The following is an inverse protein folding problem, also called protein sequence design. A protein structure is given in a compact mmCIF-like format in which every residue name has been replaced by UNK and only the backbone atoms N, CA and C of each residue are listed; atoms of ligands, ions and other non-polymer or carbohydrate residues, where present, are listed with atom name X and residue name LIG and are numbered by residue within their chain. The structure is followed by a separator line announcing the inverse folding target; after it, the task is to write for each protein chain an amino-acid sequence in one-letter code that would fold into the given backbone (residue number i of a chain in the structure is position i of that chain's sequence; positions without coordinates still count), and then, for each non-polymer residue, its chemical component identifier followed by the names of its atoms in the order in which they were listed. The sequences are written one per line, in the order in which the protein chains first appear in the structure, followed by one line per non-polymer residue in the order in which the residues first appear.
data_IF_013163516436
#
_entry.id   IF_013163516436
#
_cell.length_a   1.000
_cell.length_b   1.000
_cell.length_c   1.000
_cell.angle_alpha   90.00
_cell.angle_beta   90.00
_cell.angle_gamma   90.00
#
_symmetry.space_group_name_H-M   'P 1'
#
loop_
_entity.id
_entity.type
_entity.pdbx_description
1 polymer ?
#
# COMPACT_ATOMS: atom_id res chain seq x y z
N UNK A 1 44.43 -1.37 -16.56
CA UNK A 1 43.03 -0.61 -16.01
C UNK A 1 42.18 -1.91 -16.29
N UNK A 2 41.36 -2.76 -17.16
CA UNK A 2 40.77 -3.80 -17.02
C UNK A 2 40.57 -4.54 -15.41
N UNK A 3 42.30 -5.31 -15.51
CA UNK A 3 42.28 -5.15 -13.61
C UNK A 3 41.45 -4.49 -12.34
N UNK A 4 42.19 -3.15 -12.75
CA UNK A 4 41.82 -2.39 -12.06
C UNK A 4 40.06 -2.26 -11.41
N UNK A 5 39.71 -2.14 -12.67
CA UNK A 5 38.11 -2.18 -12.73
C UNK A 5 37.31 -3.42 -12.00
N UNK A 6 37.73 -4.23 -12.43
CA UNK A 6 36.96 -6.04 -12.12
C UNK A 6 37.70 -5.70 -10.40
N UNK A 7 38.52 -5.34 -10.17
CA UNK A 7 38.68 -5.36 -8.53
C UNK A 7 38.10 -4.48 -7.70
N UNK A 8 37.74 -3.40 -8.51
CA UNK A 8 37.05 -2.35 -7.94
C UNK A 8 35.63 -2.73 -8.00
N UNK A 9 35.00 -3.71 -8.94
CA UNK A 9 33.58 -4.19 -8.65
C UNK A 9 33.39 -5.58 -7.80
N UNK A 10 34.72 -6.13 -8.06
CA UNK A 10 34.83 -6.92 -6.64
C UNK A 10 34.67 -6.45 -4.97
N UNK A 11 35.14 -5.31 -4.53
CA UNK A 11 35.32 -4.35 -3.47
C UNK A 11 34.28 -3.67 -3.35
N UNK A 12 32.90 -3.27 -4.13
CA UNK A 12 31.96 -2.73 -4.15
C UNK A 12 30.60 -4.18 -4.68
N UNK A 13 31.13 -5.10 -4.75
CA UNK A 13 29.76 -6.30 -4.78
C UNK A 13 29.87 -6.63 -2.57
N UNK A 14 31.72 -6.94 -2.56
CA UNK A 14 31.51 -6.64 -1.03
C UNK A 14 30.84 -5.93 0.35
N UNK A 15 31.02 -4.46 -0.50
CA UNK A 15 30.39 -3.42 0.00
C UNK A 15 28.93 -3.58 0.36
N UNK A 16 28.14 -4.31 -1.21
CA UNK A 16 26.37 -4.23 -1.18
C UNK A 16 26.68 -5.85 0.25
N UNK A 17 27.49 -6.91 0.02
CA UNK A 17 26.76 -7.44 0.42
C UNK A 17 27.07 -7.49 2.12
N UNK A 18 28.25 -6.64 2.47
CA UNK A 18 27.87 -6.28 3.80
C UNK A 18 26.82 -5.21 4.30
N UNK A 19 26.76 -4.41 3.69
CA UNK A 19 25.15 -3.54 3.62
C UNK A 19 24.11 -4.44 3.95
N UNK A 20 24.18 -5.68 3.04
CA UNK A 20 22.59 -6.68 3.29
C UNK A 20 22.51 -7.20 5.11
N UNK A 21 23.77 -7.25 5.55
CA UNK A 21 23.72 -7.96 6.63
C UNK A 21 22.96 -6.58 7.49
N UNK A 22 23.22 -5.81 7.65
CA UNK A 22 22.43 -4.57 8.11
C UNK A 22 20.90 -4.51 7.85
N UNK A 23 19.93 -5.09 7.57
CA UNK A 23 18.41 -5.32 7.05
C UNK A 23 17.75 -3.77 7.72
N UNK A 24 17.41 -2.89 7.13
CA UNK A 24 17.06 -1.57 7.07
C UNK A 24 15.29 -1.40 6.50
N UNK A 25 14.50 -0.88 6.95
CA UNK A 25 13.21 -0.88 6.29
C UNK A 25 13.08 -0.16 4.95
N UNK A 26 12.98 -0.31 4.01
CA UNK A 26 12.85 0.03 2.82
C UNK A 26 11.73 1.30 2.91
N UNK A 27 10.88 0.91 3.76
CA UNK A 27 9.04 2.28 3.90
C UNK A 27 9.50 3.07 5.13
N UNK A 28 9.02 4.30 5.47
CA UNK A 28 8.60 4.54 6.64
C UNK A 28 7.56 4.16 7.24
N UNK A 29 7.31 3.42 8.31
CA UNK A 29 6.12 3.30 8.75
C UNK A 29 5.71 2.22 10.14
N UNK A 30 4.66 1.58 10.30
CA UNK A 30 4.62 0.73 11.85
C UNK A 30 5.26 -0.55 11.76
N UNK A 31 5.93 -1.52 12.42
CA UNK A 31 6.63 -2.91 11.90
C UNK A 31 5.71 -3.50 12.88
N UNK A 32 5.04 -4.79 12.14
CA UNK A 32 4.68 -5.37 12.75
C UNK A 32 5.01 -6.47 13.61
N UNK A 33 4.57 -8.01 13.35
CA UNK A 33 5.04 -8.78 14.36
C UNK A 33 6.33 -9.04 13.42
N UNK A 34 7.09 -9.67 14.20
CA UNK A 34 8.73 -10.75 13.52
C UNK A 34 7.89 -11.82 13.39
N UNK A 35 8.18 -12.56 12.18
CA UNK A 35 8.12 -13.63 11.59
C UNK A 35 8.59 -14.59 12.21
N UNK A 36 10.29 -13.96 12.64
CA UNK A 36 11.56 -14.66 13.11
C UNK A 36 12.25 -14.07 14.23
N UNK A 37 12.73 -14.92 14.87
CA UNK A 37 13.33 -14.32 16.28
C UNK A 37 14.57 -15.10 15.90
N UNK A 38 15.40 -13.76 17.17
CA UNK A 38 16.97 -14.03 17.45
C UNK A 38 17.74 -15.53 16.88
N UNK A 39 18.42 -15.43 16.32
CA UNK A 39 19.39 -17.01 15.68
C UNK A 39 18.60 -17.48 14.92
N UNK A 40 17.50 -17.42 14.55
CA UNK A 40 17.14 -17.81 12.93
C UNK A 40 17.74 -17.63 11.83
N UNK A 41 18.00 -18.87 11.26
CA UNK A 41 18.78 -18.73 9.95
C UNK A 41 17.56 -18.20 8.35
N UNK A 42 18.66 -17.21 8.06
CA UNK A 42 17.38 -16.75 7.05
C UNK A 42 18.11 -16.79 5.04
N UNK A 43 17.73 -17.06 4.82
CA UNK A 43 18.45 -17.05 3.08
C UNK A 43 17.77 -16.26 1.87
N UNK A 44 18.99 -15.64 1.32
CA UNK A 44 18.45 -14.57 0.25
C UNK A 44 17.47 -14.78 -0.61
N UNK A 45 16.11 -14.31 -0.38
CA UNK A 45 15.30 -14.48 -1.81
C UNK A 45 14.27 -15.31 -0.80
N UNK A 46 14.10 -15.82 0.44
CA UNK A 46 13.34 -16.88 0.78
C UNK A 46 11.87 -16.24 0.36
N UNK A 47 10.71 -17.16 0.72
CA UNK A 47 9.16 -16.44 0.58
C UNK A 47 8.70 -15.71 1.83
N UNK A 48 9.37 -15.99 2.93
CA UNK A 48 8.85 -16.24 4.11
C UNK A 48 9.57 -14.65 4.63
N UNK A 49 8.53 -13.08 4.83
CA UNK A 49 9.28 -12.07 4.81
C UNK A 49 9.19 -11.94 6.74
N UNK A 50 10.59 -11.49 7.14
CA UNK A 50 11.01 -11.21 8.53
C UNK A 50 10.46 -10.52 9.08
N UNK A 51 9.89 -9.36 8.65
CA UNK A 51 8.97 -8.60 9.15
C UNK A 51 8.20 -7.33 7.80
N UNK A 52 6.77 -7.30 8.58
CA UNK A 52 5.90 -6.34 7.63
C UNK A 52 6.00 -4.83 8.26
N UNK A 53 6.70 -4.39 7.39
CA UNK A 53 6.32 -2.41 7.82
C UNK A 53 5.07 -1.99 6.92
N UNK A 54 4.20 -1.58 7.77
CA UNK A 54 3.41 -0.89 6.75
C UNK A 54 3.04 0.45 7.50
N UNK A 55 2.50 1.39 6.03
CA UNK A 55 2.37 2.81 6.48
C UNK A 55 1.07 2.70 6.85
N UNK A 56 0.88 3.74 8.06
CA UNK A 56 -0.61 3.81 8.18
C UNK A 56 -0.77 5.15 7.83
N UNK A 57 -0.29 5.97 7.53
CA UNK A 57 -0.63 7.38 7.17
C UNK A 57 -0.34 7.71 5.54
N UNK A 58 -0.76 7.80 4.57
CA UNK A 58 -2.38 7.76 4.58
C UNK A 58 -2.86 5.90 5.08
N UNK A 59 -4.29 5.85 4.86
CA UNK A 59 -4.90 4.22 4.95
C UNK A 59 -5.77 4.59 3.88
N UNK A 60 -5.71 3.61 3.24
CA UNK A 60 -7.16 3.14 2.28
C UNK A 60 -7.69 2.21 2.51
N UNK A 61 -8.68 2.83 2.37
CA UNK A 61 -10.45 2.01 2.39
C UNK A 61 -10.89 1.73 1.12
N UNK A 62 -10.86 0.41 0.79
CA UNK A 62 -11.68 -0.44 -0.37
C UNK A 62 -13.01 -0.55 -0.28
N UNK A 63 -13.36 0.10 -1.23
CA UNK A 63 -15.17 -0.62 -1.17
C UNK A 63 -15.31 -0.92 -2.09
N UNK A 64 -16.10 -2.18 -2.67
CA UNK A 64 -16.56 -2.86 -3.66
C UNK A 64 -18.28 -2.61 -3.52
N UNK A 65 -18.53 -2.22 -4.59
CA UNK A 65 -19.60 -1.50 -5.41
C UNK A 65 -20.11 -2.34 -6.49
N UNK A 66 -21.73 -2.70 -7.08
CA UNK A 66 -22.21 -3.27 -7.97
C UNK A 66 -21.94 -2.19 -9.40
N UNK A 67 -21.37 -2.67 -10.49
CA UNK A 67 -21.19 -1.71 -11.52
C UNK A 67 -22.80 -1.02 -12.27
N UNK A 68 -23.58 -1.52 -11.77
CA UNK A 68 -25.09 -0.84 -12.05
C UNK A 68 -25.55 0.69 -10.94
N UNK A 69 -24.92 0.14 -9.91
CA UNK A 69 -24.90 1.27 -8.79
C UNK A 69 -24.09 2.62 -9.16
N UNK A 70 -22.93 1.90 -9.51
CA UNK A 70 -21.33 2.92 -10.01
C UNK A 70 -22.34 3.83 -10.96
N UNK A 71 -22.56 3.49 -12.20
CA UNK A 71 -23.48 3.87 -13.58
C UNK A 71 -24.32 4.81 -12.62
N UNK A 72 -25.13 4.25 -12.07
CA UNK A 72 -26.03 5.19 -11.60
C UNK A 72 -25.73 6.68 -10.70
N UNK A 73 -24.56 5.99 -9.50
CA UNK A 73 -24.19 7.36 -9.63
C UNK A 73 -23.35 7.76 -9.63
N UNK A 74 -22.39 7.65 -11.16
CA UNK A 74 -21.63 8.61 -12.10
C UNK A 74 -22.76 8.95 -12.88
N UNK A 75 -24.06 8.70 -13.52
CA UNK A 75 -24.81 9.62 -14.27
C UNK A 75 -25.76 10.64 -12.85
N UNK A 76 -25.78 10.66 -11.85
CA UNK A 76 -26.19 11.46 -11.29
C UNK A 76 -25.29 12.52 -10.57
N UNK A 77 -23.58 12.16 -10.57
CA UNK A 77 -22.68 12.86 -10.11
C UNK A 77 -22.44 13.96 -11.38
N UNK A 78 -22.60 13.46 -12.85
CA UNK A 78 -21.96 14.02 -13.74
C UNK A 78 -23.49 15.69 -13.90
N UNK A 79 -24.83 15.15 -13.45
CA UNK A 79 -25.43 16.17 -13.90
C UNK A 79 -25.57 17.30 -12.15
N UNK A 80 -24.90 17.49 -11.56
CA UNK A 80 -24.75 18.05 -10.29
C UNK A 80 -23.58 18.82 -10.13
N UNK A 81 -22.06 18.95 -11.20
CA UNK A 81 -21.44 19.64 -11.10
C UNK A 81 -20.95 19.69 -9.85
N UNK A 82 -20.73 18.65 -8.86
CA UNK A 82 -20.07 18.90 -7.51
C UNK A 82 -18.92 18.19 -7.23
N UNK A 83 -18.03 18.34 -6.70
CA UNK A 83 -16.42 17.69 -6.35
C UNK A 83 -17.21 16.25 -5.63
N UNK A 84 -17.30 15.16 -6.24
CA UNK A 84 -17.70 13.76 -5.59
C UNK A 84 -16.29 13.16 -5.11
N UNK A 85 -15.58 13.93 -5.17
CA UNK A 85 -14.00 13.32 -4.44
C UNK A 85 -13.86 13.56 -2.48
N UNK A 86 -14.98 14.54 -1.75
CA UNK A 86 -14.99 14.24 -0.53
C UNK A 86 -15.40 12.52 0.24
N UNK A 87 -14.66 12.21 0.57
CA UNK A 87 -15.85 10.90 1.41
C UNK A 87 -15.87 11.27 2.85
N UNK A 88 -16.69 10.70 3.71
CA UNK A 88 -16.75 10.67 5.19
C UNK A 88 -16.79 9.05 5.38
N UNK A 89 -16.24 8.64 5.75
CA UNK A 89 -16.14 6.96 6.84
C UNK A 89 -16.89 7.07 8.49
N UNK A 90 -17.92 6.38 8.09
CA UNK A 90 -18.56 5.83 9.19
C UNK A 90 -17.68 4.51 9.71
N UNK A 91 -17.12 4.32 11.25
CA UNK A 91 -16.89 3.91 12.23
C UNK A 91 -17.85 2.80 12.35
N UNK A 92 -17.16 1.19 12.49
CA UNK A 92 -18.39 0.53 12.87
C UNK A 92 -19.01 0.69 14.41
N UNK A 93 -18.57 1.26 15.28
CA UNK A 93 -19.12 2.40 16.10
C UNK A 93 -20.32 3.02 16.20
N UNK A 94 -20.53 3.16 14.44
CA UNK A 94 -21.45 4.10 14.11
C UNK A 94 -20.52 5.87 14.09
N UNK A 95 -19.58 5.98 14.66
CA UNK A 95 -19.37 7.27 14.73
C UNK A 95 -18.62 7.78 13.17
N UNK A 96 -18.89 8.58 12.85
CA UNK A 96 -18.15 9.33 11.61
C UNK A 96 -16.40 9.27 12.11
N UNK A 97 -15.75 9.32 11.11
CA UNK A 97 -13.91 9.38 11.28
C UNK A 97 -14.09 11.04 11.37
N UNK A 98 -13.39 11.34 12.14
CA UNK A 98 -12.72 12.83 11.78
C UNK A 98 -12.46 13.58 10.45
N UNK A 99 -11.85 13.01 10.15
CA UNK A 99 -10.78 13.39 8.93
C UNK A 99 -11.40 13.11 7.85
N UNK A 100 -12.46 14.21 6.45
CA UNK A 100 -13.04 13.59 5.26
C UNK A 100 -11.37 12.96 4.28
N UNK A 101 -11.30 11.77 3.56
CA UNK A 101 -11.27 11.53 2.72
C UNK A 101 -11.42 11.75 1.35
N UNK A 102 -10.66 11.34 0.76
CA UNK A 102 -10.83 11.54 -0.69
C UNK A 102 -10.70 10.44 -1.41
N UNK A 103 -11.93 10.52 -2.59
CA UNK A 103 -12.16 9.31 -3.26
C UNK A 103 -11.15 9.42 -4.56
N UNK A 104 -10.45 8.12 -4.18
CA UNK A 104 -9.73 7.59 -5.55
C UNK A 104 -10.15 6.66 -6.29
N UNK A 105 -10.10 6.89 -7.59
CA UNK A 105 -11.02 6.05 -8.63
C UNK A 105 -9.87 4.86 -9.12
N UNK A 106 -9.82 3.81 -8.20
CA UNK A 106 -9.01 2.52 -8.33
C UNK A 106 -9.60 2.03 -9.10
N UNK A 107 -8.84 1.44 -10.24
CA UNK A 107 -8.99 0.74 -11.65
C UNK A 107 -10.58 -0.02 -11.99
N UNK A 108 -10.92 0.39 -13.17
CA UNK A 108 -12.38 0.40 -13.25
C UNK A 108 -12.33 -0.96 -14.01
N UNK A 109 -11.46 -1.77 -13.41
CA UNK A 109 -11.30 -3.09 -13.19
C UNK A 109 -12.44 -3.92 -13.06
N UNK A 110 -13.50 -3.91 -13.77
CA UNK A 110 -14.71 -4.78 -13.37
C UNK A 110 -14.17 -6.18 -12.64
N UNK A 111 -14.49 -7.02 -12.10
CA UNK A 111 -14.34 -8.63 -11.90
C UNK A 111 -15.31 -9.23 -12.61
N UNK A 112 -14.81 -9.44 -13.91
CA UNK A 112 -15.74 -10.16 -14.44
C UNK A 112 -16.97 -11.63 -14.04
N UNK A 113 -15.82 -12.10 -13.10
CA UNK A 113 -16.54 -12.91 -11.95
C UNK A 113 -17.85 -12.75 -11.12
N UNK A 114 -17.95 -11.27 -10.42
CA UNK A 114 -18.51 -10.71 -9.76
C UNK A 114 -19.25 -9.65 -9.83
N UNK A 115 -19.23 -9.12 -11.42
CA UNK A 115 -19.46 -7.92 -11.75
C UNK A 115 -19.55 -6.86 -11.28
N UNK A 116 -18.36 -6.30 -10.17
CA UNK A 116 -18.06 -5.33 -9.24
C UNK A 116 -17.06 -4.91 -9.54
N UNK A 117 -17.03 -3.44 -9.25
CA UNK A 117 -15.84 -2.25 -8.78
C UNK A 117 -15.57 -1.94 -8.06
N UNK A 118 -14.09 -1.79 -7.52
CA UNK A 118 -13.64 -1.66 -6.42
C UNK A 118 -13.30 -0.28 -6.37
N UNK A 119 -13.77 0.57 -5.15
CA UNK A 119 -13.36 2.02 -5.37
C UNK A 119 -12.29 2.30 -4.23
N UNK A 120 -11.34 3.06 -4.24
CA UNK A 120 -10.38 3.48 -3.38
C UNK A 120 -10.37 4.85 -2.55
N UNK A 121 -10.44 4.57 -1.53
CA UNK A 121 -10.95 6.00 -0.38
C UNK A 121 -9.64 6.31 0.24
N UNK A 122 -8.61 7.29 0.13
CA UNK A 122 -7.59 7.71 0.74
C UNK A 122 -8.13 8.71 2.05
N UNK A 123 -8.06 8.25 3.18
CA UNK A 123 -8.37 8.89 4.46
C UNK A 123 -6.48 9.44 5.09
N UNK A 124 -6.10 10.96 5.91
CA UNK A 124 -5.06 10.80 6.05
C UNK A 124 -5.32 10.17 7.77
N UNK A 125 -4.24 9.64 8.30
CA UNK A 125 -4.51 9.22 9.49
C UNK A 125 -3.32 9.29 10.42
N UNK A 126 -3.16 10.43 10.96
CA UNK A 126 -2.10 11.12 11.85
C UNK A 126 -1.36 10.28 12.88
N UNK A 127 -2.89 9.86 13.70
CA UNK A 127 -2.72 9.47 14.42
C UNK A 127 -2.77 7.86 15.16
#
# INVERSE_FOLDING_TARGET
DADVIATKAAVETARINLAYTKVTSPISGRIGKSSVTEGALVTNGQSDALATVQQLDPIYVDVTESSNDFMRLKQESLQRGGDTKSVELVMENGQAYPLKGSLQFSDVTVDESTGSITLRAIFPNPQ
#
